data_IF_141654239852
#
_entry.id   IF_141654239852
#
_cell.length_a   1.000
_cell.length_b   1.000
_cell.length_c   1.000
_cell.angle_alpha   90.00
_cell.angle_beta   90.00
_cell.angle_gamma   90.00
#
_symmetry.space_group_name_H-M   'P 1'
#
loop_
_entity.id
_entity.type
_entity.pdbx_description
1 polymer ?
#
# COMPACT_ATOMS: atom_id res chain seq x y z
N UNK A 1 28.14 11.34 -9.17
CA UNK A 1 26.99 11.47 -7.93
C UNK A 1 26.47 12.77 -8.10
N UNK A 2 25.41 12.43 -8.41
CA UNK A 2 24.33 14.15 -8.31
C UNK A 2 24.31 14.46 -7.00
N UNK A 3 24.87 14.93 -6.31
CA UNK A 3 25.07 15.60 -5.13
C UNK A 3 23.51 16.52 -5.25
N UNK A 4 22.36 16.14 -4.68
CA UNK A 4 20.79 16.36 -4.49
C UNK A 4 21.18 17.61 -3.63
N UNK A 5 20.73 18.77 -4.08
CA UNK A 5 20.25 19.96 -3.34
C UNK A 5 19.72 20.14 -2.21
N UNK A 6 19.74 20.02 -1.08
CA UNK A 6 18.80 19.59 -0.14
C UNK A 6 17.67 21.02 0.04
N UNK A 7 16.34 20.11 0.34
CA UNK A 7 15.04 21.28 -0.45
C UNK A 7 15.28 22.51 0.83
N UNK A 8 15.72 22.29 1.50
CA UNK A 8 16.12 23.35 2.67
C UNK A 8 16.77 24.51 2.24
N UNK A 9 17.89 24.18 1.71
CA UNK A 9 18.86 25.31 0.98
C UNK A 9 17.81 26.16 -0.06
N UNK A 10 16.68 25.72 -1.20
CA UNK A 10 15.91 26.31 -1.82
C UNK A 10 14.76 26.97 -1.34
N UNK A 11 14.38 26.35 -0.26
CA UNK A 11 13.48 27.40 0.78
C UNK A 11 14.49 28.54 1.27
N UNK A 12 15.35 28.30 1.65
CA UNK A 12 16.29 29.83 2.57
C UNK A 12 15.97 31.00 1.19
N UNK A 13 17.12 30.14 0.04
CA UNK A 13 17.10 30.92 -1.12
C UNK A 13 15.81 31.69 -1.13
N UNK A 14 14.81 30.74 -1.93
CA UNK A 14 13.32 31.77 -1.85
C UNK A 14 12.34 32.68 -1.12
N UNK A 15 12.74 32.43 0.45
CA UNK A 15 12.56 33.37 1.65
C UNK A 15 13.36 34.34 1.21
N UNK A 16 14.72 34.13 1.42
CA UNK A 16 15.78 35.25 1.22
C UNK A 16 15.75 36.09 0.10
N UNK A 17 15.81 35.64 -1.48
CA UNK A 17 15.34 36.18 -1.87
C UNK A 17 13.68 37.15 -2.48
N UNK A 18 12.55 36.51 -1.59
CA UNK A 18 11.71 37.60 -1.50
C UNK A 18 11.74 38.59 -0.32
N UNK A 19 12.46 37.98 0.92
CA UNK A 19 13.26 39.55 1.59
C UNK A 19 13.73 40.95 0.91
N UNK A 20 15.14 40.40 0.13
CA UNK A 20 15.51 41.17 -0.52
C UNK A 20 14.31 42.46 -1.93
N UNK A 21 13.82 41.52 -2.13
CA UNK A 21 12.81 41.79 -3.12
C UNK A 21 12.16 42.85 -1.98
N UNK A 22 11.38 42.32 -0.62
CA UNK A 22 10.79 43.57 0.12
C UNK A 22 11.81 44.90 0.47
N UNK A 23 12.49 44.59 0.75
CA UNK A 23 13.74 45.72 1.22
C UNK A 23 14.11 46.91 0.29
N UNK A 24 14.08 46.02 -1.21
CA UNK A 24 14.03 46.91 -2.40
C UNK A 24 12.90 48.21 -2.62
N UNK A 25 11.53 47.62 -2.25
CA UNK A 25 10.46 47.92 -2.08
C UNK A 25 10.07 49.01 -0.87
N UNK A 26 11.82 49.30 -0.11
CA UNK A 26 11.75 50.14 1.27
C UNK A 26 10.72 49.65 2.19
N UNK A 27 10.19 48.56 2.16
CA UNK A 27 9.76 47.65 3.54
C UNK A 27 10.79 46.81 4.06
N UNK A 28 11.45 47.74 4.88
CA UNK A 28 12.23 47.31 6.00
C UNK A 28 11.65 47.31 7.32
N UNK A 29 11.98 46.67 8.65
CA UNK A 29 11.10 46.38 9.69
C UNK A 29 11.07 47.11 10.37
N UNK A 30 12.02 48.61 10.28
CA UNK A 30 11.94 49.67 10.92
C UNK A 30 11.00 50.93 10.42
N UNK A 31 10.95 50.88 8.85
CA UNK A 31 9.74 51.70 8.08
C UNK A 31 8.32 51.07 8.42
N UNK A 32 8.13 49.62 8.01
CA UNK A 32 6.71 49.24 8.13
C UNK A 32 6.72 47.19 8.18
N UNK A 33 6.38 46.90 9.83
CA UNK A 33 6.50 45.55 9.61
C UNK A 33 5.76 44.84 9.13
N UNK A 34 4.74 45.30 8.91
CA UNK A 34 3.68 44.90 7.95
C UNK A 34 4.42 44.81 6.38
N UNK A 35 4.72 45.37 5.89
CA UNK A 35 5.00 45.23 4.49
C UNK A 35 5.89 44.13 4.37
N UNK A 36 7.10 43.89 5.60
CA UNK A 36 8.22 43.05 5.34
C UNK A 36 7.66 41.96 5.70
N UNK A 37 6.97 41.71 6.61
CA UNK A 37 6.34 40.13 6.87
C UNK A 37 5.43 39.77 5.81
N UNK A 38 4.73 40.66 5.11
CA UNK A 38 3.99 40.55 3.55
C UNK A 38 5.03 39.47 2.42
N UNK A 39 5.85 40.49 2.80
CA UNK A 39 7.38 39.58 1.18
C UNK A 39 7.79 38.51 2.50
N UNK A 40 7.61 38.12 3.72
CA UNK A 40 7.85 36.70 4.05
C UNK A 40 7.39 36.09 3.68
N UNK A 41 5.86 36.30 3.97
CA UNK A 41 4.40 35.29 3.64
C UNK A 41 4.56 35.20 1.97
N UNK A 42 4.62 35.78 1.23
CA UNK A 42 5.35 35.56 -0.21
C UNK A 42 6.08 34.13 -0.33
N UNK A 43 7.46 34.80 0.32
CA UNK A 43 8.22 33.68 0.25
C UNK A 43 8.32 32.24 0.65
N UNK A 44 7.14 32.23 2.21
CA UNK A 44 6.27 30.84 2.50
C UNK A 44 5.69 30.44 1.52
N UNK A 45 4.62 30.98 1.09
CA UNK A 45 3.75 30.84 0.26
C UNK A 45 4.25 29.96 -0.91
N UNK A 46 5.42 30.14 -1.69
CA UNK A 46 5.97 30.30 -2.58
C UNK A 46 6.84 29.11 -2.91
N UNK A 47 7.23 28.49 -1.24
CA UNK A 47 7.96 27.16 -0.62
C UNK A 47 6.89 25.91 -0.69
N UNK A 48 6.03 26.42 0.19
CA UNK A 48 4.76 25.83 0.15
C UNK A 48 3.69 25.10 -0.91
N UNK A 49 3.72 26.11 -2.30
CA UNK A 49 3.40 26.25 -3.28
C UNK A 49 3.72 24.85 -3.90
N UNK A 50 5.70 24.90 -4.16
CA UNK A 50 6.26 24.18 -4.85
C UNK A 50 6.51 22.74 -4.17
N UNK A 51 6.17 22.59 -2.43
CA UNK A 51 6.13 21.44 -1.76
C UNK A 51 4.69 20.60 -2.81
N UNK A 52 3.16 21.73 -2.41
CA UNK A 52 2.21 20.63 -3.00
C UNK A 52 2.68 20.38 -4.37
N UNK A 53 3.21 20.85 -5.46
CA UNK A 53 3.57 20.62 -6.98
C UNK A 53 4.06 19.04 -6.72
N UNK A 54 5.22 19.15 -5.74
CA UNK A 54 5.80 17.88 -5.70
C UNK A 54 5.55 16.72 -5.32
N UNK A 55 4.57 16.81 -3.52
CA UNK A 55 3.70 15.86 -3.31
C UNK A 55 2.36 15.27 -4.22
N UNK A 56 1.74 16.22 -5.16
CA UNK A 56 1.11 15.70 -6.05
C UNK A 56 1.47 14.85 -7.40
N UNK A 57 2.46 15.32 -7.67
CA UNK A 57 3.27 14.88 -9.04
C UNK A 57 4.00 13.22 -8.45
N UNK A 58 4.29 13.65 -6.99
CA UNK A 58 4.61 12.61 -6.65
C UNK A 58 3.18 10.87 -6.15
N UNK A 59 2.61 11.45 -5.63
CA UNK A 59 0.85 10.98 -5.96
C UNK A 59 0.53 10.37 -7.66
N UNK A 60 0.67 11.46 -8.31
CA UNK A 60 0.60 10.89 -9.59
C UNK A 60 1.27 10.12 -10.10
N UNK A 61 2.54 9.64 -9.81
CA UNK A 61 3.52 8.65 -10.44
C UNK A 61 3.25 7.43 -9.50
N UNK A 62 3.11 7.33 -8.07
CA UNK A 62 2.49 6.13 -7.47
C UNK A 62 1.06 5.72 -7.89
N UNK A 63 0.43 6.53 -7.95
CA UNK A 63 -0.90 6.73 -8.36
C UNK A 63 -1.70 6.53 -6.66
N UNK A 64 -0.82 7.06 -5.68
CA UNK A 64 -1.35 6.65 -4.98
C UNK A 64 -3.16 7.65 -4.57
N UNK A 65 -3.56 7.56 -3.30
CA UNK A 65 -5.29 8.22 -3.36
C UNK A 65 -4.65 9.45 -2.22
N UNK A 66 -5.47 10.61 -3.20
CA UNK A 66 -5.33 12.38 -2.44
C UNK A 66 -5.80 11.93 -1.26
N UNK A 67 -5.96 11.31 -0.45
CA UNK A 67 -5.99 11.17 1.07
C UNK A 67 -5.16 11.48 2.16
N UNK A 68 -4.54 12.58 1.68
CA UNK A 68 -3.09 12.15 2.55
C UNK A 68 -3.43 13.53 3.50
N UNK A 69 -3.84 13.57 4.70
CA UNK A 69 -4.24 14.35 5.93
C UNK A 69 -3.61 15.74 5.77
N UNK A 70 -2.30 15.81 5.78
CA UNK A 70 -1.11 17.35 5.36
C UNK A 70 -1.51 17.77 4.17
N UNK A 71 -2.55 17.53 2.92
CA UNK A 71 -2.83 17.87 1.90
C UNK A 71 -3.98 18.77 2.00
N UNK A 72 -5.08 18.03 3.16
CA UNK A 72 -6.50 18.71 3.26
C UNK A 72 -6.09 19.47 4.05
N UNK A 73 -5.44 19.05 5.06
CA UNK A 73 -5.14 20.39 6.63
C UNK A 73 -4.74 21.22 5.87
N UNK A 74 -3.19 21.17 5.51
CA UNK A 74 -2.05 22.17 4.81
C UNK A 74 -2.80 23.27 4.04
N UNK A 75 -3.60 22.66 3.00
CA UNK A 75 -4.08 23.54 2.46
C UNK A 75 -5.24 24.16 2.66
N UNK A 76 -6.08 23.90 3.37
CA UNK A 76 -7.25 24.69 4.26
C UNK A 76 -6.35 25.63 5.29
N UNK A 77 -5.50 24.92 6.44
CA UNK A 77 -4.21 26.42 6.66
C UNK A 77 -4.01 27.13 6.29
N UNK A 78 -3.47 26.85 5.37
CA UNK A 78 -2.72 27.90 4.57
C UNK A 78 -3.56 29.01 3.65
N UNK A 79 -4.87 28.48 3.86
CA UNK A 79 -6.59 28.93 3.09
C UNK A 79 -6.26 30.22 4.13
N UNK A 80 -6.89 29.43 5.36
CA UNK A 80 -6.79 30.38 6.37
C UNK A 80 -5.97 31.51 7.07
N UNK A 81 -5.08 30.89 7.17
CA UNK A 81 -3.88 31.95 6.81
C UNK A 81 -3.50 32.84 6.41
N UNK A 82 -3.43 32.85 5.38
CA UNK A 82 -3.06 33.82 3.91
C UNK A 82 -4.87 34.75 3.70
N UNK A 83 -5.72 34.38 3.99
CA UNK A 83 -6.91 34.97 4.32
C UNK A 83 -7.07 35.77 5.74
N UNK A 84 -6.39 35.63 6.19
CA UNK A 84 -6.13 36.35 7.93
C UNK A 84 -5.34 37.17 7.47
N UNK A 85 -4.07 36.83 7.28
CA UNK A 85 -3.24 38.06 7.24
C UNK A 85 -3.22 39.20 5.87
N UNK A 86 -4.50 38.77 4.98
CA UNK A 86 -4.57 39.21 3.76
C UNK A 86 -4.76 41.12 4.16
N UNK A 87 -5.73 41.12 5.36
CA UNK A 87 -6.57 42.92 5.81
C UNK A 87 -4.74 43.12 6.74
N UNK A 88 -4.24 42.30 6.78
CA UNK A 88 -2.84 42.89 7.61
C UNK A 88 -1.70 43.25 6.72
N UNK A 89 -1.68 42.63 5.42
CA UNK A 89 -0.73 43.52 4.43
C UNK A 89 -1.11 44.50 3.85
N UNK A 90 -0.28 45.81 3.35
CA UNK A 90 0.02 46.67 2.82
C UNK A 90 -0.26 46.50 1.41
N UNK A 91 0.32 45.54 0.82
CA UNK A 91 0.68 44.86 -0.22
C UNK A 91 -0.70 44.01 -0.93
N UNK A 92 -1.38 44.35 -1.87
CA UNK A 92 -2.36 43.96 -2.69
C UNK A 92 -3.27 44.15 -1.46
N UNK A 93 -3.74 44.79 -0.83
CA UNK A 93 -5.01 45.33 0.06
C UNK A 93 -6.10 46.28 -1.03
N UNK A 94 -5.80 45.85 -2.53
CA UNK A 94 -6.86 46.69 -2.79
C UNK A 94 -8.01 45.89 -3.11
N UNK A 95 -9.50 46.18 -2.50
CA UNK A 95 -10.59 45.50 -2.91
C UNK A 95 -11.17 45.36 -4.26
N UNK A 96 -11.32 44.16 -4.67
CA UNK A 96 -11.63 43.22 -6.18
C UNK A 96 -13.07 44.35 -6.67
N UNK A 97 -13.63 44.09 -5.63
CA UNK A 97 -14.91 45.12 -5.51
C UNK A 97 -15.50 46.32 -5.00
N UNK A 98 -14.74 47.53 -4.68
CA UNK A 98 -14.50 48.45 -3.50
C UNK A 98 -16.10 48.48 -3.67
N UNK A 99 -17.24 48.89 -3.99
CA UNK A 99 -18.69 49.27 -4.05
C UNK A 99 -19.38 48.32 -3.43
N UNK A 100 -19.55 46.94 -3.33
CA UNK A 100 -20.04 45.79 -3.00
C UNK A 100 -19.65 45.57 -1.51
N UNK A 101 -20.45 44.98 -0.73
CA UNK A 101 -20.84 44.17 0.12
C UNK A 101 -19.65 43.23 0.40
N UNK A 102 -19.00 42.77 -0.88
CA UNK A 102 -18.05 41.67 -1.12
C UNK A 102 -16.98 42.40 -1.18
N UNK A 103 -16.18 42.58 -0.09
CA UNK A 103 -14.72 43.06 0.05
C UNK A 103 -13.77 42.01 0.02
N UNK A 104 -13.59 41.45 -0.85
CA UNK A 104 -12.10 40.25 -1.00
C UNK A 104 -11.20 40.92 -1.86
N UNK A 105 -10.01 40.93 -1.10
CA UNK A 105 -8.84 41.69 -1.81
C UNK A 105 -8.27 40.82 -2.54
N UNK A 106 -7.22 41.59 -3.51
CA UNK A 106 -6.47 40.84 -4.89
C UNK A 106 -5.53 40.07 -3.46
N UNK A 107 -5.08 40.54 -2.94
CA UNK A 107 -4.02 39.44 -1.64
C UNK A 107 -4.95 38.06 -1.40
N UNK A 108 -5.81 37.91 -0.67
CA UNK A 108 -6.45 36.85 -0.60
C UNK A 108 -7.00 36.06 -1.45
N UNK A 109 -7.44 36.75 -2.92
CA UNK A 109 -7.88 36.21 -4.41
C UNK A 109 -6.54 35.35 -4.50
N UNK A 110 -5.39 35.47 -4.51
CA UNK A 110 -4.02 35.43 -5.35
C UNK A 110 -3.95 33.95 -4.09
N UNK A 111 -3.57 34.45 -3.16
CA UNK A 111 -2.88 33.04 -1.92
C UNK A 111 -3.68 32.36 -1.16
N UNK A 112 -4.98 33.16 -0.55
CA UNK A 112 -5.86 32.29 0.08
C UNK A 112 -7.05 31.36 -0.58
N UNK A 113 -7.74 32.03 -2.25
CA UNK A 113 -8.38 31.27 -2.36
C UNK A 113 -8.51 30.03 -2.64
N UNK A 114 -7.06 29.85 -3.99
CA UNK A 114 -6.53 28.93 -4.64
C UNK A 114 -6.65 27.17 -3.69
N UNK A 115 -5.82 27.68 -2.53
CA UNK A 115 -5.84 26.59 -1.54
C UNK A 115 -7.22 26.20 -0.83
N UNK A 116 -8.20 27.31 -0.36
CA UNK A 116 -9.51 27.00 -0.43
C UNK A 116 -10.31 25.93 -1.10
N UNK A 117 -10.10 26.61 -2.23
CA UNK A 117 -10.78 25.93 -2.96
C UNK A 117 -10.40 24.21 -3.24
N UNK A 118 -8.91 24.46 -3.77
CA UNK A 118 -8.09 22.92 -3.36
C UNK A 118 -8.08 22.17 -2.53
N UNK A 119 -8.33 22.55 -1.11
CA UNK A 119 -8.17 22.23 0.42
C UNK A 119 -9.72 21.44 0.35
N UNK A 120 -10.81 22.48 0.44
CA UNK A 120 -12.51 21.96 0.09
C UNK A 120 -12.66 20.85 -0.71
N UNK A 121 -12.12 20.69 -1.88
CA UNK A 121 -11.91 19.72 -3.06
C UNK A 121 -11.98 18.32 -2.56
N UNK A 122 -10.61 18.66 -2.19
CA UNK A 122 -10.02 17.69 -1.27
C UNK A 122 -10.72 16.80 0.31
N UNK A 123 -11.18 17.62 0.85
CA UNK A 123 -12.48 17.43 1.66
C UNK A 123 -13.57 16.68 1.06
N UNK A 124 -14.28 17.41 0.11
CA UNK A 124 -15.08 16.61 -0.61
C UNK A 124 -14.89 15.25 -0.71
N UNK A 125 -14.08 14.93 -1.44
CA UNK A 125 -13.15 13.78 -1.87
C UNK A 125 -13.30 12.64 -0.70
N UNK A 126 -12.90 13.39 0.24
CA UNK A 126 -12.79 12.80 1.79
C UNK A 126 -13.64 11.79 2.19
N UNK A 127 -14.60 13.00 2.11
CA UNK A 127 -16.01 12.23 2.84
C UNK A 127 -16.80 11.62 1.81
N UNK A 128 -17.02 11.61 0.08
CA UNK A 128 -17.69 11.27 -0.67
C UNK A 128 -16.53 9.94 -1.31
N UNK A 129 -15.47 9.69 -1.47
CA UNK A 129 -14.33 9.28 -1.94
C UNK A 129 -14.00 8.11 -0.84
N UNK A 130 -13.34 8.61 -0.29
CA UNK A 130 -12.51 7.62 1.08
C UNK A 130 -13.08 7.46 2.49
N UNK A 131 -12.58 6.14 3.05
CA UNK A 131 -13.20 5.81 3.98
C UNK A 131 -11.91 5.79 5.10
N UNK A 132 -10.62 6.23 4.94
CA UNK A 132 -9.59 6.80 5.79
C UNK A 132 -9.10 7.96 5.34
N UNK A 133 -8.24 8.74 5.90
CA UNK A 133 -7.43 9.91 5.35
C UNK A 133 -6.02 9.43 6.18
N UNK A 134 -5.05 9.35 5.80
CA UNK A 134 -3.53 9.11 6.13
C UNK A 134 -2.99 10.36 6.62
N UNK A 135 -2.73 10.43 7.89
CA UNK A 135 -1.85 11.18 8.32
C UNK A 135 -0.18 10.11 8.52
N UNK A 136 0.60 10.95 8.09
CA UNK A 136 1.73 9.64 8.19
C UNK A 136 1.80 8.54 7.98
N UNK A 137 2.34 7.97 8.50
CA UNK A 137 1.35 6.21 8.56
C UNK A 137 0.06 5.91 9.43
N UNK A 138 -0.60 6.88 10.10
CA UNK A 138 -1.76 6.56 10.65
C UNK A 138 -2.69 6.75 9.86
N UNK A 139 -3.68 5.70 10.20
CA UNK A 139 -4.84 5.84 9.28
C UNK A 139 -6.18 5.88 9.92
N UNK A 140 -6.86 7.49 9.92
CA UNK A 140 -7.94 7.79 10.71
C UNK A 140 -9.00 7.72 9.68
N UNK A 141 -10.32 7.46 10.29
CA UNK A 141 -11.81 7.33 9.45
C UNK A 141 -11.71 8.90 8.90
N UNK A 142 -12.13 9.38 7.78
CA UNK A 142 -11.82 10.32 7.03
C UNK A 142 -13.33 11.03 7.51
N UNK A 143 -14.58 10.67 8.14
CA UNK A 143 -15.47 11.26 8.17
C UNK A 143 -15.03 12.26 9.54
N UNK A 144 -14.47 11.09 10.63
CA UNK A 144 -13.82 11.58 11.94
C UNK A 144 -13.14 13.11 11.83
N UNK A 145 -12.30 12.64 10.96
CA UNK A 145 -11.44 13.70 10.62
C UNK A 145 -11.75 14.87 9.72
N UNK A 146 -12.94 14.64 9.10
CA UNK A 146 -13.09 15.83 8.54
C UNK A 146 -14.64 17.01 9.78
N UNK A 147 -14.92 15.71 10.43
CA UNK A 147 -15.42 16.61 11.87
C UNK A 147 -14.59 17.38 12.74
N UNK A 148 -13.62 16.33 12.84
CA UNK A 148 -12.54 17.38 13.62
C UNK A 148 -12.12 18.65 13.26
N UNK A 149 -11.64 18.53 12.27
CA UNK A 149 -10.97 19.59 10.99
C UNK A 149 -11.73 20.58 11.01
N UNK A 150 -13.08 20.28 10.70
CA UNK A 150 -14.36 21.76 11.34
C UNK A 150 -14.14 22.46 12.36
N UNK A 151 -14.47 21.31 13.36
CA UNK A 151 -14.49 22.10 14.83
C UNK A 151 -12.89 23.09 15.08
N UNK A 152 -11.75 22.91 14.51
CA UNK A 152 -10.31 23.40 14.53
C UNK A 152 -10.12 24.69 13.91
N UNK A 153 -10.78 24.54 12.76
CA UNK A 153 -10.75 25.94 11.64
C UNK A 153 -12.34 26.53 12.08
N UNK A 154 -13.39 26.27 12.60
CA UNK A 154 -13.75 27.18 13.34
C UNK A 154 -13.72 27.64 15.06
N UNK A 155 -12.76 27.09 15.05
CA UNK A 155 -11.77 27.52 16.00
C UNK A 155 -10.70 28.78 15.82
N UNK A 156 -9.95 28.32 15.04
CA UNK A 156 -9.68 29.38 14.26
C UNK A 156 -9.86 30.95 13.80
N UNK A 157 -10.82 30.85 13.07
CA UNK A 157 -12.03 31.81 12.90
C UNK A 157 -12.59 32.49 13.75
N UNK A 158 -13.34 31.62 15.01
CA UNK A 158 -13.91 32.11 16.27
C UNK A 158 -12.27 33.21 16.75
N UNK A 159 -11.38 32.48 17.08
CA UNK A 159 -10.10 33.22 17.71
C UNK A 159 -9.83 34.26 16.54
N UNK A 160 -9.68 34.58 15.31
CA UNK A 160 -9.67 35.84 14.39
C UNK A 160 -10.65 37.03 14.81
N UNK A 161 -12.00 36.51 14.88
CA UNK A 161 -12.90 37.47 15.32
C UNK A 161 -13.09 37.97 16.55
N UNK A 162 -12.37 36.86 17.44
CA UNK A 162 -12.15 37.89 19.19
C UNK A 162 -10.58 38.81 19.34
N UNK A 163 -9.54 38.74 18.01
CA UNK A 163 -8.71 39.43 17.41
C UNK A 163 -9.03 40.53 16.81
N UNK A 164 -9.93 40.42 16.01
CA UNK A 164 -10.48 41.74 15.48
C UNK A 164 -11.14 42.77 16.63
N UNK A 165 -12.46 41.93 17.66
CA UNK A 165 -12.88 42.87 18.25
C UNK A 165 -11.96 43.41 19.25
N UNK A 166 -10.81 43.44 19.70
CA UNK A 166 -9.61 43.65 20.59
C UNK A 166 -9.76 43.29 21.85
N UNK A 167 -10.65 41.73 22.03
CA UNK A 167 -11.16 40.53 23.18
C UNK A 167 -9.43 40.52 23.12
N UNK A 168 -8.56 40.38 22.03
CA UNK A 168 -7.43 39.95 22.10
C UNK A 168 -6.39 41.00 22.05
N UNK A 169 -4.91 41.16 22.24
CA UNK A 169 -3.97 41.92 21.40
C UNK A 169 -2.98 41.33 21.87
N UNK A 170 -2.64 41.40 20.26
CA UNK A 170 -1.07 40.19 20.29
C UNK A 170 0.21 41.40 20.18
N UNK A 171 0.19 42.32 21.26
CA UNK A 171 1.40 43.47 21.05
C UNK A 171 1.55 44.08 20.08
N UNK A 172 2.51 44.44 19.45
CA UNK A 172 2.35 45.27 18.33
C UNK A 172 1.98 44.70 16.89
N UNK A 173 1.46 44.24 16.86
CA UNK A 173 -0.02 43.46 15.96
C UNK A 173 -1.39 44.09 16.62
N UNK A 174 -1.72 45.04 16.02
CA UNK A 174 -2.75 46.07 16.56
C UNK A 174 -3.54 45.86 14.91
N UNK A 175 -4.98 44.74 15.26
CA UNK A 175 -5.49 44.28 14.52
C UNK A 175 -7.00 44.91 14.64
N UNK A 176 -7.12 45.99 15.08
CA UNK A 176 -8.38 46.79 15.57
C UNK A 176 -8.33 47.78 14.56
N UNK A 177 -7.61 47.67 13.45
CA UNK A 177 -7.89 48.66 12.45
C UNK A 177 -8.62 47.56 11.13
N UNK A 178 -8.65 46.84 11.25
CA UNK A 178 -8.40 45.67 10.05
C UNK A 178 -10.36 45.71 9.86
N UNK A 179 -10.99 46.95 9.75
CA UNK A 179 -12.64 47.15 9.78
C UNK A 179 -13.28 46.43 8.41
N UNK A 180 -12.50 46.68 7.36
CA UNK A 180 -12.91 46.21 5.84
C UNK A 180 -13.50 45.62 4.95
N UNK A 181 -13.14 44.28 5.09
CA UNK A 181 -12.56 43.17 4.34
C UNK A 181 -13.27 41.91 4.88
N UNK A 182 -13.36 41.62 5.97
CA UNK A 182 -13.53 41.04 6.94
C UNK A 182 -14.90 39.46 6.66
N UNK A 183 -15.94 40.03 6.14
CA UNK A 183 -17.81 39.35 6.30
C UNK A 183 -17.16 38.45 5.91
N UNK A 184 -17.12 38.27 4.28
CA UNK A 184 -17.36 37.73 2.72
C UNK A 184 -16.16 36.22 3.59
N UNK A 185 -14.73 36.17 3.38
CA UNK A 185 -14.09 35.49 3.08
C UNK A 185 -14.39 34.05 4.63
N UNK A 186 -14.36 34.66 5.69
CA UNK A 186 -14.47 34.09 7.31
C UNK A 186 -16.04 34.02 6.86
N UNK A 187 -17.13 34.41 6.49
CA UNK A 187 -18.54 33.98 6.42
C UNK A 187 -18.52 32.33 5.56
N UNK A 188 -17.98 32.30 3.88
CA UNK A 188 -17.68 31.95 3.09
C UNK A 188 -17.08 30.34 3.64
N UNK A 189 -15.68 30.66 4.37
CA UNK A 189 -14.84 29.21 5.15
C UNK A 189 -15.54 28.71 5.69
N UNK A 190 -16.27 29.73 6.85
CA UNK A 190 -17.44 29.35 7.85
C UNK A 190 -18.41 28.08 7.20
N UNK A 191 -18.97 28.93 5.98
CA UNK A 191 -19.98 28.73 5.32
C UNK A 191 -19.68 26.67 4.78
N UNK A 192 -18.46 26.93 4.30
CA UNK A 192 -17.50 25.37 3.75
C UNK A 192 -17.29 24.44 4.89
N UNK A 193 -16.52 25.07 5.98
CA UNK A 193 -16.77 23.64 6.89
C UNK A 193 -17.25 23.33 7.70
N UNK A 194 -18.97 24.27 7.51
CA UNK A 194 -20.13 23.89 8.68
C UNK A 194 -21.03 22.77 7.65
N UNK A 195 -20.20 23.00 6.22
CA UNK A 195 -21.51 22.34 5.01
C UNK A 195 -20.51 20.98 4.91
N UNK A 196 -19.18 20.95 4.99
CA UNK A 196 -18.84 19.71 5.06
C UNK A 196 -19.13 19.18 6.37
N UNK A 197 -18.58 19.61 7.70
CA UNK A 197 -19.03 19.09 8.80
C UNK A 197 -20.44 18.36 8.99
N UNK A 198 -21.53 18.80 8.29
CA UNK A 198 -22.78 18.80 8.51
C UNK A 198 -23.15 17.62 7.14
N UNK A 199 -22.19 17.87 6.41
CA UNK A 199 -22.38 16.27 5.07
C UNK A 199 -21.56 15.06 5.55
N UNK A 200 -20.50 15.15 6.35
CA UNK A 200 -19.76 13.97 7.05
C UNK A 200 -20.67 13.62 8.42
N UNK A 201 -21.59 14.39 8.99
CA UNK A 201 -22.29 13.91 10.08
C UNK A 201 -23.49 13.15 9.31
N UNK A 202 -24.33 13.74 8.47
CA UNK A 202 -25.73 13.31 8.08
C UNK A 202 -25.20 12.67 6.68
N UNK A 203 -24.49 12.09 5.82
CA UNK A 203 -23.98 11.34 5.25
C UNK A 203 -23.55 9.73 5.73
N UNK A 204 -24.84 9.26 6.55
CA UNK A 204 -24.42 7.93 7.21
C UNK A 204 -23.90 6.84 6.33
N UNK A 205 -23.91 6.21 6.83
CA UNK A 205 -22.93 4.88 6.08
C UNK A 205 -24.02 4.66 5.02
N UNK A 206 -23.73 4.93 3.80
CA UNK A 206 -23.56 5.27 2.18
C UNK A 206 -21.94 3.98 2.50
N UNK A 207 -22.29 2.89 2.91
CA UNK A 207 -21.48 1.96 2.56
C UNK A 207 -21.42 2.05 1.40
N UNK A 208 -19.99 1.80 0.77
CA UNK A 208 -20.19 2.09 -0.67
C UNK A 208 -20.32 0.13 -1.60
N UNK A 209 -21.13 -0.81 -0.51
CA UNK A 209 -21.66 -1.85 -0.73
C UNK A 209 -23.06 -1.47 -1.98
N UNK A 210 -23.32 -0.40 -2.04
CA UNK A 210 -24.41 -0.82 -3.21
C UNK A 210 -24.02 -0.83 -4.71
N UNK A 211 -22.34 -0.14 -4.58
CA UNK A 211 -22.10 -0.28 -5.90
C UNK A 211 -21.71 -2.20 -6.39
N UNK A 212 -21.58 -2.92 -5.18
CA UNK A 212 -20.93 -4.20 -5.67
C UNK A 212 -21.67 -5.31 -4.18
N UNK A 213 -22.25 -4.86 -3.53
CA UNK A 213 -23.01 -6.30 -2.68
C UNK A 213 -23.35 -7.10 -3.77
N UNK A 214 -24.63 -7.10 -4.80
CA UNK A 214 -25.08 -8.10 -5.32
C UNK A 214 -24.16 -8.62 -6.32
N UNK A 215 -22.80 -7.51 -6.60
CA UNK A 215 -22.04 -8.16 -7.69
C UNK A 215 -20.66 -8.95 -7.35
N UNK A 216 -20.41 -8.43 -5.79
CA UNK A 216 -19.65 -9.16 -4.75
C UNK A 216 -20.30 -10.73 -4.58
N UNK A 217 -21.53 -10.50 -3.87
CA UNK A 217 -22.43 -12.16 -3.61
C UNK A 217 -22.32 -13.15 -4.77
N UNK A 218 -22.78 -12.40 -6.20
CA UNK A 218 -22.66 -13.40 -7.43
C UNK A 218 -21.03 -13.34 -7.53
N UNK A 219 -19.79 -12.75 -7.32
CA UNK A 219 -18.52 -13.10 -7.41
C UNK A 219 -18.24 -14.31 -6.12
N UNK A 220 -18.67 -13.93 -4.73
CA UNK A 220 -18.82 -15.14 -3.85
C UNK A 220 -19.52 -15.93 -4.13
N UNK A 221 -20.38 -16.42 -4.66
CA UNK A 221 -21.46 -17.22 -5.03
C UNK A 221 -20.60 -18.10 -6.57
N UNK A 222 -20.35 -17.32 -6.97
CA UNK A 222 -19.10 -18.21 -8.30
C UNK A 222 -17.63 -18.45 -7.63
N UNK A 223 -17.26 -18.16 -6.68
CA UNK A 223 -16.33 -18.81 -5.77
C UNK A 223 -16.20 -19.41 -5.36
N UNK A 224 -17.26 -20.13 -4.49
CA UNK A 224 -17.70 -20.61 -3.40
C UNK A 224 -17.97 -22.09 -4.46
N UNK A 225 -18.71 -21.75 -5.94
CA UNK A 225 -18.98 -22.93 -6.81
C UNK A 225 -18.00 -22.82 -7.27
N UNK A 226 -16.83 -22.88 -7.36
CA UNK A 226 -15.32 -23.23 -7.89
C UNK A 226 -14.47 -23.73 -6.89
N UNK A 227 -14.80 -24.06 -5.83
CA UNK A 227 -14.11 -24.25 -4.55
C UNK A 227 -14.60 -25.83 -4.43
N UNK A 228 -16.28 -25.85 -4.46
CA UNK A 228 -16.64 -26.91 -3.94
C UNK A 228 -16.94 -27.75 -5.74
N UNK A 229 -16.16 -27.27 -6.89
CA UNK A 229 -16.40 -27.93 -8.14
C UNK A 229 -14.35 -28.70 -7.76
N UNK A 230 -13.41 -28.12 -7.18
CA UNK A 230 -12.48 -28.15 -7.36
C UNK A 230 -12.22 -29.23 -5.89
N UNK A 231 -13.27 -29.33 -4.84
CA UNK A 231 -12.88 -30.39 -3.56
C UNK A 231 -13.63 -31.05 -4.22
N UNK A 232 -14.63 -31.39 -5.08
CA UNK A 232 -15.11 -32.80 -5.74
C UNK A 232 -14.31 -33.21 -6.09
N UNK A 233 -13.50 -32.82 -7.28
CA UNK A 233 -12.65 -33.29 -8.41
C UNK A 233 -11.47 -33.81 -7.74
N UNK A 234 -10.87 -32.87 -6.51
CA UNK A 234 -9.88 -33.47 -5.60
C UNK A 234 -10.19 -34.35 -4.59
N UNK A 235 -11.43 -35.12 -4.40
CA UNK A 235 -11.97 -35.92 -3.71
C UNK A 235 -12.08 -37.06 -4.59
N UNK A 236 -12.36 -37.23 -5.98
CA UNK A 236 -12.66 -38.06 -6.78
C UNK A 236 -10.99 -38.80 -7.53
N UNK A 237 -10.08 -37.61 -7.32
CA UNK A 237 -8.31 -37.89 -7.57
C UNK A 237 -8.34 -39.24 -6.04
N UNK A 238 -8.41 -38.67 -5.08
CA UNK A 238 -8.04 -39.17 -4.17
C UNK A 238 -8.89 -40.68 -4.01
N UNK A 239 -9.65 -40.70 -4.52
CA UNK A 239 -10.75 -42.02 -4.44
C UNK A 239 -10.14 -43.18 -5.93
N UNK A 240 -9.70 -42.25 -6.95
CA UNK A 240 -9.51 -43.11 -8.07
C UNK A 240 -8.04 -43.55 -7.78
N UNK A 241 -7.18 -42.84 -6.72
CA UNK A 241 -5.83 -43.44 -6.23
C UNK A 241 -5.58 -44.10 -5.55
N UNK A 242 -6.46 -44.30 -4.87
CA UNK A 242 -6.73 -45.28 -3.49
C UNK A 242 -7.20 -46.19 -4.50
N UNK A 243 -7.80 -46.38 -5.14
CA UNK A 243 -8.29 -47.84 -5.92
C UNK A 243 -6.90 -48.52 -6.45
N UNK A 244 -6.57 -47.73 -7.29
CA UNK A 244 -4.95 -48.35 -7.61
C UNK A 244 -4.06 -48.79 -7.00
N UNK A 245 -4.28 -47.86 -5.56
CA UNK A 245 -3.17 -48.57 -4.60
C UNK A 245 -3.89 -50.35 -3.94
N UNK A 246 -4.76 -49.97 -4.16
CA UNK A 246 -5.70 -51.35 -4.04
C UNK A 246 -5.67 -52.66 -4.44
N UNK A 247 -5.56 -52.67 -5.69
CA UNK A 247 -5.83 -53.10 -7.10
C UNK A 247 -4.00 -53.76 -7.24
N UNK A 248 -3.18 -52.61 -6.94
CA UNK A 248 -1.54 -53.19 -6.76
C UNK A 248 -0.97 -53.85 -5.66
N UNK A 249 -1.89 -53.52 -4.45
CA UNK A 249 -1.85 -55.19 -3.40
C UNK A 249 -1.85 -56.06 -3.56
N UNK A 250 -3.36 -56.17 -4.33
CA UNK A 250 -3.99 -57.44 -4.60
C UNK A 250 -3.14 -58.19 -5.85
N UNK A 251 -2.92 -57.27 -7.07
CA UNK A 251 -2.22 -57.82 -7.54
C UNK A 251 -0.70 -58.54 -7.49
N UNK A 252 0.38 -57.48 -6.36
CA UNK A 252 1.27 -58.47 -4.80
C UNK A 252 0.92 -59.37 -4.80
N UNK A 253 -0.12 -59.94 -4.05
CA UNK A 253 -0.38 -60.95 -3.40
C UNK A 253 -0.97 -62.19 -3.99
N UNK A 254 -1.62 -61.95 -5.46
CA UNK A 254 -1.77 -63.22 -6.38
C UNK A 254 -0.30 -63.13 -6.47
N UNK A 255 0.57 -62.60 -7.22
CA UNK A 255 1.90 -62.64 -8.01
C UNK A 255 2.69 -63.81 -6.22
N UNK A 256 3.01 -63.16 -5.10
CA UNK A 256 3.21 -64.27 -4.00
C UNK A 256 2.71 -65.41 -3.45
N UNK A 257 1.41 -65.39 -4.15
CA UNK A 257 0.75 -67.05 -4.15
C UNK A 257 1.03 -67.59 -5.44
N UNK A 258 1.50 -67.43 -6.37
CA UNK A 258 2.01 -67.83 -7.68
C UNK A 258 3.34 -68.55 -7.57
N UNK A 259 3.83 -67.61 -7.03
CA UNK A 259 5.36 -68.22 -6.75
C UNK A 259 5.26 -69.16 -5.43
N UNK A 260 4.77 -68.72 -4.56
CA UNK A 260 4.62 -69.86 -3.15
C UNK A 260 4.34 -71.54 -3.94
N UNK A 261 3.51 -71.52 -4.90
CA UNK A 261 2.89 -72.69 -5.51
C UNK A 261 4.13 -73.28 -6.16
N UNK A 262 5.02 -72.30 -6.84
CA UNK A 262 5.83 -72.86 -8.02
C UNK A 262 7.26 -73.22 -7.10
N UNK A 263 7.22 -72.77 -5.88
CA UNK A 263 8.10 -73.09 -5.14
C UNK A 263 7.81 -74.51 -4.39
N UNK A 264 6.81 -74.75 -4.39
CA UNK A 264 6.14 -76.06 -3.78
C UNK A 264 6.66 -77.28 -5.38
N UNK A 265 6.18 -76.87 -6.11
CA UNK A 265 6.37 -78.15 -7.23
C UNK A 265 7.80 -78.09 -7.60
N UNK A 266 8.99 -77.27 -7.45
CA UNK A 266 10.21 -78.01 -7.64
C UNK A 266 11.02 -78.49 -6.95
N UNK A 267 9.83 -78.63 -5.67
CA UNK A 267 11.13 -80.05 -4.47
C UNK A 267 10.77 -81.03 -4.72
N UNK A 268 10.60 -81.68 -6.00
CA UNK A 268 10.27 -82.74 -6.59
C UNK A 268 10.66 -83.32 -7.64
N UNK A 269 12.09 -83.10 -8.19
CA UNK A 269 13.01 -83.10 -9.32
C UNK A 269 13.82 -83.73 -9.19
N UNK A 270 14.36 -85.14 -8.66
CA UNK A 270 15.63 -85.74 -9.09
C UNK A 270 16.94 -85.58 -10.30
N UNK A 271 17.62 -84.85 -9.64
CA UNK A 271 18.84 -84.99 -10.73
C UNK A 271 19.16 -85.73 -11.99
N UNK A 272 18.86 -85.07 -13.24
CA UNK A 272 19.18 -86.00 -14.49
C UNK A 272 19.80 -85.17 -15.24
N UNK A 273 20.95 -86.43 -15.78
CA UNK A 273 22.17 -85.37 -16.67
C UNK A 273 22.04 -84.81 -18.17
N UNK A 274 23.04 -84.05 -18.74
CA UNK A 274 22.74 -83.11 -19.30
C UNK A 274 22.61 -84.34 -21.21
N UNK A 275 21.61 -83.82 -21.74
CA UNK A 275 21.96 -84.67 -23.09
C UNK A 275 21.57 -83.28 -24.04
N UNK A 276 22.80 -83.16 -25.30
CA UNK A 276 22.72 -82.19 -26.35
C UNK A 276 21.66 -82.39 -27.52
N UNK A 277 20.83 -81.75 -28.24
CA UNK A 277 20.73 -81.76 -29.53
C UNK A 277 20.19 -80.75 -30.22
N UNK A 278 20.54 -79.73 -30.68
CA UNK A 278 20.03 -78.63 -31.93
C UNK A 278 18.81 -78.01 -32.44
N UNK A 279 17.79 -77.16 -32.49
CA UNK A 279 17.48 -76.51 -33.64
C UNK A 279 15.96 -76.38 -33.14
N UNK A 280 15.19 -75.40 -33.75
CA UNK A 280 15.24 -74.47 -34.58
C UNK A 280 14.20 -73.31 -34.01
N UNK A 281 14.69 -71.98 -34.83
CA UNK A 281 14.40 -71.08 -35.62
C UNK A 281 12.33 -70.78 -34.97
N UNK A 282 12.03 -69.56 -34.15
CA UNK A 282 11.08 -68.42 -34.93
C UNK A 282 11.01 -67.11 -34.21
N UNK A 283 11.42 -65.77 -34.58
CA UNK A 283 11.19 -64.72 -34.59
C UNK A 283 10.23 -64.34 -33.91
N UNK A 284 10.17 -63.10 -32.53
CA UNK A 284 9.74 -61.76 -32.73
C UNK A 284 10.37 -60.68 -31.63
N UNK A 285 11.10 -59.65 -32.18
CA UNK A 285 11.68 -58.42 -31.70
C UNK A 285 10.86 -57.59 -31.00
N UNK A 286 12.20 -56.36 -30.21
CA UNK A 286 11.48 -55.15 -29.68
C UNK A 286 11.31 -55.56 -28.14
N UNK A 287 11.62 -54.51 -27.34
CA UNK A 287 13.30 -54.53 -27.22
C UNK A 287 13.64 -53.74 -25.46
N UNK A 288 14.89 -54.21 -25.08
CA UNK A 288 15.68 -53.67 -24.06
C UNK A 288 14.65 -52.32 -23.43
N UNK A 289 15.20 -52.63 -22.16
CA UNK A 289 15.27 -51.53 -21.11
C UNK A 289 16.40 -52.38 -19.97
N UNK A 290 17.39 -52.13 -19.95
CA UNK A 290 18.72 -52.32 -18.85
C UNK A 290 17.85 -51.35 -17.70
N UNK A 291 18.15 -52.02 -16.69
CA UNK A 291 17.79 -51.31 -15.31
C UNK A 291 18.42 -52.25 -14.35
N UNK A 292 20.20 -51.73 -14.15
CA UNK A 292 21.29 -52.04 -13.18
C UNK A 292 20.74 -53.13 -11.86
N UNK A 293 20.94 -54.48 -11.79
CA UNK A 293 20.73 -54.23 -10.13
C UNK A 293 22.27 -53.87 -9.47
N UNK A 294 22.57 -53.16 -8.22
CA UNK A 294 23.41 -53.02 -7.36
C UNK A 294 22.62 -52.96 -5.96
N UNK A 295 23.40 -53.61 -4.68
CA UNK A 295 22.14 -54.14 -3.91
C UNK A 295 22.10 -53.01 -2.34
N UNK A 296 20.69 -53.16 -2.26
CA UNK A 296 20.43 -52.54 -0.96
C UNK A 296 21.02 -53.33 0.32
N UNK A 297 22.12 -52.48 1.04
CA UNK A 297 22.22 -53.30 2.76
C UNK A 297 21.10 -52.73 3.42
N UNK A 298 21.51 -53.84 3.84
CA UNK A 298 20.01 -53.93 5.31
C UNK A 298 21.37 -53.53 6.54
N UNK A 299 20.99 -52.09 7.21
CA UNK A 299 21.25 -52.03 8.26
C UNK A 299 20.22 -51.67 9.21
N UNK A 300 20.14 -52.10 9.87
CA UNK A 300 19.06 -52.31 11.00
C UNK A 300 18.91 -51.24 11.97
N UNK A 301 17.95 -50.66 12.37
CA UNK A 301 18.15 -49.45 13.42
C UNK A 301 18.10 -49.58 14.62
N UNK A 302 19.48 -49.72 15.77
CA UNK A 302 20.08 -49.67 17.02
C UNK A 302 19.22 -48.34 17.63
N UNK A 303 18.23 -48.42 18.34
CA UNK A 303 17.96 -46.99 19.35
C UNK A 303 19.05 -46.54 20.51
N UNK A 304 19.43 -45.14 20.31
CA UNK A 304 20.26 -45.02 21.31
C UNK A 304 20.34 -43.24 21.40
N UNK A 305 19.37 -42.71 22.27
CA UNK A 305 19.80 -41.67 23.52
C UNK A 305 20.76 -40.73 22.44
N UNK A 306 19.43 -39.59 22.77
CA UNK A 306 20.11 -37.86 22.67
C UNK A 306 21.50 -37.77 22.86
N UNK A 307 22.01 -36.77 21.96
CA UNK A 307 22.92 -35.62 22.21
C UNK A 307 22.76 -34.73 21.51
N UNK A 308 22.68 -33.06 22.01
CA UNK A 308 22.19 -32.04 21.23
C UNK A 308 23.42 -31.61 20.44
N UNK A 309 23.71 -32.06 18.80
CA UNK A 309 24.50 -31.47 18.37
C UNK A 309 23.72 -29.99 17.97
N UNK A 310 24.40 -29.09 17.41
CA UNK A 310 24.04 -28.03 17.05
C UNK A 310 24.73 -28.21 15.46
N UNK A 311 24.27 -28.76 14.64
CA UNK A 311 23.74 -28.60 12.93
C UNK A 311 23.75 -27.02 12.87
N UNK A 312 24.49 -26.49 12.39
CA UNK A 312 24.61 -25.00 11.47
C UNK A 312 23.69 -25.91 10.22
N UNK A 313 22.66 -25.95 9.97
CA UNK A 313 21.90 -25.63 8.89
C UNK A 313 22.39 -25.15 7.74
N UNK A 314 22.73 -25.88 6.42
CA UNK A 314 23.59 -24.76 5.40
C UNK A 314 22.83 -23.98 5.06
N UNK A 315 23.04 -23.01 4.55
CA UNK A 315 21.80 -21.99 3.84
C UNK A 315 21.21 -22.20 2.92
N UNK A 316 19.55 -22.76 2.88
CA UNK A 316 18.61 -23.44 1.54
C UNK A 316 18.89 -22.39 0.83
N UNK A 317 19.61 -22.60 -0.32
CA UNK A 317 19.45 -21.95 -1.66
C UNK A 317 17.83 -21.39 -2.18
N UNK A 318 17.54 -20.83 -2.68
CA UNK A 318 16.28 -20.68 -2.70
C UNK A 318 16.15 -20.47 -4.66
N UNK A 319 15.24 -21.35 -4.55
CA UNK A 319 15.11 -21.64 -6.27
C UNK A 319 14.49 -20.70 -7.45
N UNK A 320 15.50 -20.67 -8.33
CA UNK A 320 15.01 -19.39 -9.16
C UNK A 320 13.59 -19.41 -9.69
N UNK A 321 13.09 -20.68 -9.45
CA UNK A 321 11.46 -20.80 -9.53
C UNK A 321 10.79 -20.07 -8.75
N UNK A 322 11.03 -20.53 -7.64
CA UNK A 322 10.33 -19.99 -6.06
C UNK A 322 10.41 -18.17 -6.42
N UNK A 323 12.14 -17.87 -6.64
CA UNK A 323 12.28 -16.31 -6.91
C UNK A 323 10.95 -15.87 -8.01
N UNK A 324 11.00 -16.65 -9.12
CA UNK A 324 10.11 -16.34 -10.06
C UNK A 324 8.28 -16.32 -9.81
N UNK A 325 8.00 -16.74 -8.72
CA UNK A 325 6.81 -16.70 -8.00
C UNK A 325 6.06 -14.92 -7.40
N UNK A 326 7.64 -14.42 -7.18
CA UNK A 326 7.99 -13.48 -6.54
C UNK A 326 7.52 -11.94 -7.14
N UNK A 327 7.56 -12.23 -8.72
CA UNK A 327 7.40 -11.36 -9.77
C UNK A 327 5.56 -10.59 -9.47
N UNK A 328 5.73 -9.07 -9.33
CA UNK A 328 4.44 -8.64 -9.46
C UNK A 328 3.84 -8.59 -10.55
N UNK A 329 2.52 -9.14 -10.80
CA UNK A 329 1.35 -9.45 -12.05
C UNK A 329 1.39 -8.09 -12.93
N UNK A 330 2.11 -7.10 -13.54
CA UNK A 330 2.38 -6.15 -14.11
C UNK A 330 2.81 -6.50 -15.43
N UNK A 331 2.49 -5.21 -16.77
CA UNK A 331 3.31 -5.68 -17.67
C UNK A 331 4.47 -5.00 -17.95
N UNK A 332 4.67 -4.11 -17.84
CA UNK A 332 6.07 -3.77 -17.62
C UNK A 332 6.65 -3.53 -15.80
N UNK A 333 7.67 -4.30 -15.58
CA UNK A 333 8.24 -3.80 -14.50
C UNK A 333 9.16 -2.57 -14.14
N UNK A 334 8.78 -2.35 -13.12
CA UNK A 334 9.43 -1.17 -12.90
C UNK A 334 10.61 -1.07 -11.16
N UNK A 335 11.01 -0.23 -10.93
CA UNK A 335 11.47 -0.33 -9.27
C UNK A 335 10.80 -0.24 -8.44
N UNK A 336 9.48 0.35 -9.12
CA UNK A 336 8.47 0.50 -8.10
C UNK A 336 7.20 -0.21 -7.70
N UNK A 337 7.48 -1.33 -8.76
CA UNK A 337 6.55 -2.34 -8.51
C UNK A 337 7.17 -3.15 -7.49
N UNK A 338 8.38 -2.71 -6.17
CA UNK A 338 8.62 -3.83 -5.68
C UNK A 338 8.65 -3.07 -4.35
N UNK A 339 8.60 -2.07 -4.57
CA UNK A 339 8.28 -0.86 -3.28
C UNK A 339 6.83 -1.55 -2.53
N UNK A 340 6.89 -1.12 -0.96
CA UNK A 340 5.93 -1.60 -0.26
C UNK A 340 4.78 -0.65 -0.52
N UNK A 341 3.01 -1.52 -0.92
CA UNK A 341 2.23 -0.46 -1.62
C UNK A 341 1.58 0.46 -0.58
N UNK A 342 2.20 0.35 0.71
CA UNK A 342 1.55 0.96 2.25
C UNK A 342 2.96 2.34 2.36
N UNK A 343 4.06 2.25 2.68
CA UNK A 343 4.77 2.77 2.93
C UNK A 343 5.63 3.43 1.41
N UNK A 344 5.64 3.16 0.56
CA UNK A 344 5.93 3.36 -0.93
C UNK A 344 7.70 3.13 -0.58
N UNK A 345 8.17 2.42 0.48
CA UNK A 345 10.07 2.45 0.95
C UNK A 345 10.32 0.85 0.02
N UNK A 346 11.28 1.10 -0.18
CA UNK A 346 11.95 -0.38 -0.85
C UNK A 346 12.04 -1.16 0.37
N UNK A 347 11.68 -2.30 0.25
CA UNK A 347 11.93 -3.26 1.88
C UNK A 347 14.08 -3.40 1.63
N UNK A 348 14.40 -3.73 2.99
CA UNK A 348 15.50 -3.79 3.45
C UNK A 348 16.19 -4.20 4.42
N UNK A 349 17.33 -4.40 4.75
CA UNK A 349 17.79 -5.32 6.01
C UNK A 349 17.14 -5.17 6.89
N UNK A 350 16.89 -3.77 7.62
CA UNK A 350 16.35 -3.06 8.51
C UNK A 350 14.62 -4.18 9.14
N UNK A 351 14.24 -4.33 8.33
CA UNK A 351 12.45 -4.67 8.36
C UNK A 351 13.06 -6.34 8.42
N UNK A 352 12.92 -6.49 9.65
CA UNK A 352 12.83 -7.80 10.27
C UNK A 352 11.58 -8.62 9.98
N UNK A 353 10.45 -8.52 10.24
CA UNK A 353 9.04 -9.22 10.24
C UNK A 353 8.83 -9.90 8.60
N UNK A 354 9.64 -9.55 7.85
CA UNK A 354 9.69 -9.95 6.25
C UNK A 354 8.36 -8.80 5.20
N UNK A 355 7.78 -9.62 4.38
CA UNK A 355 7.38 -8.81 3.32
C UNK A 355 5.94 -9.78 3.08
N UNK A 356 4.92 -9.53 2.73
CA UNK A 356 3.90 -10.32 2.36
C UNK A 356 3.17 -9.95 0.94
N UNK A 357 3.41 -10.58 0.32
CA UNK A 357 3.06 -10.37 -1.27
C UNK A 357 1.26 -10.37 -1.67
N UNK A 358 0.11 -9.73 -2.35
CA UNK A 358 -1.04 -9.96 -2.24
C UNK A 358 -1.29 -11.20 -3.14
N UNK A 359 -2.13 -12.17 -2.95
CA UNK A 359 -2.65 -13.22 -3.31
C UNK A 359 -2.81 -12.82 -4.76
N UNK A 360 -3.79 -11.75 -5.34
CA UNK A 360 -4.17 -11.13 -6.32
C UNK A 360 -3.20 -10.83 -7.23
N UNK A 361 -2.53 -9.56 -7.01
CA UNK A 361 -1.23 -8.53 -7.74
C UNK A 361 0.11 -9.12 -7.39
N UNK A 362 0.56 -9.71 -6.00
CA UNK A 362 2.06 -9.81 -6.08
C UNK A 362 2.56 -8.77 -5.69
N UNK A 363 1.72 -7.45 -5.51
CA UNK A 363 2.47 -6.36 -4.51
C UNK A 363 3.04 -6.65 -3.78
N UNK A 364 4.26 -5.90 -3.20
CA UNK A 364 4.45 -6.31 -2.15
C UNK A 364 4.12 -5.43 -0.65
N UNK A 365 3.99 -5.58 0.27
CA UNK A 365 3.62 -4.61 2.36
C UNK A 365 4.43 -5.63 3.13
N UNK A 366 4.87 -4.80 3.75
CA UNK A 366 5.56 -4.66 5.30
C UNK A 366 4.68 -5.93 5.76
N UNK A 367 4.89 -6.28 6.42
CA UNK A 367 4.19 -7.44 7.28
C UNK A 367 3.44 -6.68 8.75
N UNK A 368 4.44 -5.13 8.94
CA UNK A 368 3.73 -4.59 10.11
C UNK A 368 2.57 -4.05 9.11
N UNK A 369 2.48 -3.54 8.44
CA UNK A 369 1.94 -2.16 7.27
C UNK A 369 0.59 -3.00 6.56
N UNK A 370 0.75 -4.29 6.46
CA UNK A 370 -0.46 -4.94 5.72
C UNK A 370 -1.09 -5.70 6.87
N UNK A 371 -0.42 -6.01 8.30
CA UNK A 371 -1.30 -6.34 9.13
C UNK A 371 -2.46 -5.14 9.86
N UNK A 372 -1.80 -3.74 9.51
CA UNK A 372 -2.52 -2.99 10.40
C UNK A 372 -3.75 -2.73 9.19
N UNK A 373 -3.27 -2.67 8.02
CA UNK A 373 -4.18 -2.54 6.89
C UNK A 373 -5.35 -3.42 6.88
N UNK A 374 -5.28 -5.14 7.25
CA UNK A 374 -5.94 -6.08 7.27
C UNK A 374 -7.21 -6.22 8.29
N UNK A 375 -6.70 -5.12 9.51
CA UNK A 375 -7.82 -4.81 10.91
C UNK A 375 -8.84 -4.02 10.06
N UNK A 376 -8.34 -2.69 9.14
CA UNK A 376 -9.41 -1.78 8.81
C UNK A 376 -10.54 -2.41 7.06
N UNK A 377 -9.86 -3.08 6.48
CA UNK A 377 -10.15 -3.58 5.19
C UNK A 377 -9.54 -4.80 4.68
N UNK A 378 -10.72 -5.64 4.16
CA UNK A 378 -10.30 -7.14 3.47
C UNK A 378 -10.38 -6.76 2.04
N UNK A 379 -10.10 -5.64 1.57
CA UNK A 379 -9.02 -5.75 0.08
C UNK A 379 -7.60 -5.59 0.18
N UNK A 380 -7.06 -5.75 -1.11
CA UNK A 380 -6.04 -5.64 -1.44
C UNK A 380 -6.13 -3.95 -1.63
N UNK A 381 -5.19 -2.97 -1.11
CA UNK A 381 -5.15 -1.72 -1.50
C UNK A 381 -4.34 -1.25 -2.65
N UNK A 382 -4.19 -2.11 -3.24
CA UNK A 382 -3.52 -1.54 -5.09
C UNK A 382 -4.25 -2.15 -6.13
N UNK A 383 -4.85 -3.40 -5.81
CA UNK A 383 -5.72 -4.09 -7.07
C UNK A 383 -7.20 -3.94 -6.78
N UNK A 384 -7.35 -4.10 -5.28
CA UNK A 384 -8.59 -3.83 -4.91
C UNK A 384 -9.77 -5.40 -4.57
N UNK A 385 -9.03 -5.97 -4.97
CA UNK A 385 -9.01 -7.99 -4.85
C UNK A 385 -9.65 -7.99 -3.04
N UNK A 386 -10.61 -8.66 -2.94
CA UNK A 386 -10.89 -9.45 -1.70
C UNK A 386 -9.66 -10.17 -1.39
N UNK A 387 -9.02 -9.80 -0.29
CA UNK A 387 -8.07 -11.39 0.79
C UNK A 387 -8.73 -12.35 1.40
N UNK A 388 -8.09 -13.07 1.10
CA UNK A 388 -8.70 -14.47 1.59
C UNK A 388 -8.72 -14.78 2.94
N UNK A 389 -9.93 -14.81 3.70
CA UNK A 389 -9.87 -14.87 5.36
C UNK A 389 -8.65 -15.39 6.10
N UNK A 390 -8.01 -17.13 5.43
CA UNK A 390 -6.80 -17.57 5.82
C UNK A 390 -5.67 -16.89 5.07
N UNK A 391 -5.57 -15.88 4.78
CA UNK A 391 -4.42 -15.19 4.16
C UNK A 391 -4.65 -13.74 5.06
N UNK A 392 -5.15 -13.49 5.36
CA UNK A 392 -5.81 -12.20 6.36
C UNK A 392 -5.00 -12.57 7.87
N UNK A 393 -5.53 -13.94 8.39
CA UNK A 393 -5.26 -14.61 9.46
C UNK A 393 -3.73 -15.68 9.67
N UNK A 394 -3.73 -16.25 8.70
CA UNK A 394 -1.91 -16.15 8.33
C UNK A 394 -1.23 -16.00 7.13
N UNK A 395 -0.82 -14.67 6.65
CA UNK A 395 -0.07 -14.29 5.62
C UNK A 395 1.23 -14.89 5.21
N UNK A 396 1.22 -15.34 4.32
CA UNK A 396 2.40 -15.80 3.87
C UNK A 396 3.83 -14.95 3.73
N UNK A 397 4.64 -14.69 5.38
CA UNK A 397 5.52 -14.19 4.83
C UNK A 397 6.80 -14.51 4.31
N UNK A 398 7.79 -13.89 3.27
CA UNK A 398 8.69 -13.74 2.63
C UNK A 398 10.00 -13.56 3.19
N UNK A 399 11.11 -13.84 3.94
CA UNK A 399 12.29 -13.36 4.09
C UNK A 399 13.09 -11.63 3.88
N UNK A 400 13.11 -10.54 3.83
CA UNK A 400 13.36 -9.62 3.31
C UNK A 400 14.85 -9.92 2.07
N UNK A 401 15.55 -10.64 2.79
CA UNK A 401 16.83 -11.33 2.04
C UNK A 401 16.60 -11.90 0.64
N UNK A 402 15.53 -12.20 0.76
CA UNK A 402 15.00 -13.52 0.13
C UNK A 402 14.32 -12.67 -1.12
N UNK A 403 13.60 -11.70 -0.91
CA UNK A 403 12.26 -10.60 -1.42
C UNK A 403 13.71 -9.94 -2.34
N UNK A 404 14.86 -9.37 -1.44
CA UNK A 404 15.83 -8.24 -2.28
C UNK A 404 17.17 -9.50 -3.40
N UNK A 405 16.79 -10.41 -3.04
CA UNK A 405 17.28 -11.27 -4.48
C UNK A 405 16.10 -11.30 -5.45
N UNK A 406 14.49 -11.62 -5.39
CA UNK A 406 14.35 -11.56 -6.44
C UNK A 406 13.70 -10.18 -7.13
N UNK A 407 13.96 -9.66 -6.30
CA UNK A 407 14.11 -7.91 -7.19
C UNK A 407 15.88 -8.42 -7.61
N UNK A 408 16.42 -8.16 -7.47
CA UNK A 408 17.94 -7.87 -7.82
C UNK A 408 17.95 -9.17 -9.42
N UNK A 409 17.16 -10.35 -9.04
CA UNK A 409 17.43 -10.77 -10.83
C UNK A 409 15.94 -10.48 -11.57
N UNK A 410 14.71 -9.52 -11.31
CA UNK A 410 14.16 -8.62 -12.14
C UNK A 410 15.03 -7.59 -12.47
N UNK A 411 15.61 -6.74 -12.04
CA UNK A 411 16.69 -5.50 -12.02
C UNK A 411 17.26 -5.54 -13.32
N UNK A 412 17.58 -6.84 -13.54
CA UNK A 412 18.34 -6.78 -14.93
C UNK A 412 17.65 -6.83 -16.05
N UNK A 413 15.77 -6.78 -16.12
CA UNK A 413 14.86 -7.05 -17.05
C UNK A 413 14.53 -6.03 -17.77
N UNK A 414 14.50 -4.95 -16.80
CA UNK A 414 14.26 -3.47 -16.71
C UNK A 414 15.30 -2.31 -16.36
#
# INVERSE_FOLDING_TARGET
MTTKIPRILIYVVLIGLSLVIGVIFGYTPGISVEGFLSFLFIGIWICYTVEIFIRIKKMKEYRSTLNNGALIFGNLLVSSFYGIFGDFTPFLNQALFPDTFLRINIWVTIFSLPYLIFGSFLLLFSITKYFSVYINDNAFNARKFTVLMGFVFLGFDLVYILLRHGVFSLGPLDFSHLSGTFNIYIIVHMCIIVFFGLIGIFTRNRSSSAYNIDQLTSRMNDIDRRINAADKTSAAARRSERRAREAEQEREKERKKKEAQRRKQSSNRPSSSPRTYLSSRSSRSQPSTKVSNIPRSNSSPKTSARSSSSSQSKPVSVSNKELAKMRPKTGVLSKEDFMCIFCFEMPDSSDREGIVLCPHCRYPAHYREFKEWVRNSKLCSRCDGVLPPSFIQNPKVIPVKTYLKAYKLFKKQF
#
